data_IF_851070365474
#
_entry.id   IF_851070365474
#
_cell.length_a   1.000
_cell.length_b   1.000
_cell.length_c   1.000
_cell.angle_alpha   90.00
_cell.angle_beta   90.00
_cell.angle_gamma   90.00
#
_symmetry.space_group_name_H-M   'P 1'
#
loop_
_entity.id
_entity.type
_entity.pdbx_description
1 polymer ?
#
# COMPACT_ATOMS: atom_id res chain seq x y z
N UNK A 1 11.54 0.39 28.82
CA UNK A 1 12.86 0.12 27.59
C UNK A 1 13.64 0.94 28.44
N UNK A 2 14.40 0.24 29.09
CA UNK A 2 15.45 1.45 29.93
C UNK A 2 16.55 2.14 28.92
N UNK A 3 16.70 2.95 28.27
CA UNK A 3 17.28 4.02 27.02
C UNK A 3 18.53 3.70 27.98
N UNK A 4 19.60 3.51 27.41
CA UNK A 4 20.86 3.74 28.38
C UNK A 4 21.47 4.99 27.65
N UNK A 5 21.29 5.68 26.67
CA UNK A 5 21.43 6.94 26.13
C UNK A 5 22.97 6.54 25.11
N UNK A 6 23.39 5.27 24.87
CA UNK A 6 24.43 5.07 24.38
C UNK A 6 24.45 4.90 22.48
N UNK A 7 22.97 5.43 22.34
CA UNK A 7 22.80 5.27 20.80
C UNK A 7 24.01 5.72 19.93
N UNK A 8 24.35 7.32 20.76
CA UNK A 8 25.01 8.65 20.08
C UNK A 8 26.61 8.06 20.14
N UNK A 9 27.03 7.32 20.94
CA UNK A 9 28.10 6.35 21.12
C UNK A 9 28.22 5.35 20.05
N UNK A 10 27.36 4.45 19.65
CA UNK A 10 27.37 3.85 18.53
C UNK A 10 27.15 3.60 17.20
N UNK A 11 26.51 5.43 17.29
CA UNK A 11 26.25 5.94 15.81
C UNK A 11 26.56 7.24 15.58
N UNK A 12 28.07 7.08 14.98
CA UNK A 12 28.73 8.65 15.05
C UNK A 12 28.19 9.26 13.97
N UNK A 13 27.70 10.20 14.25
CA UNK A 13 26.16 10.75 13.29
C UNK A 13 27.19 12.57 12.36
N UNK A 14 28.47 12.34 13.07
CA UNK A 14 29.76 13.43 12.81
C UNK A 14 30.08 13.12 11.46
N UNK A 15 29.66 12.29 10.75
CA UNK A 15 30.48 11.71 9.35
C UNK A 15 29.13 11.89 8.51
N UNK A 16 28.13 11.92 8.62
CA UNK A 16 27.22 12.32 8.07
C UNK A 16 25.82 13.45 8.72
N UNK A 17 25.98 14.37 9.45
CA UNK A 17 25.43 15.07 9.55
C UNK A 17 26.49 16.50 9.94
N UNK A 18 26.19 17.26 9.69
CA UNK A 18 27.40 18.33 9.57
C UNK A 18 27.04 19.04 11.24
N UNK A 19 28.23 19.45 11.90
CA UNK A 19 28.61 19.43 13.39
C UNK A 19 27.69 20.15 14.40
N UNK A 20 27.26 20.51 14.24
CA UNK A 20 26.25 21.30 15.22
C UNK A 20 25.36 20.12 16.18
N UNK A 21 26.28 20.25 16.90
CA UNK A 21 26.54 18.49 17.79
C UNK A 21 25.48 18.91 18.86
N UNK A 22 23.78 19.74 18.78
CA UNK A 22 23.37 19.52 20.26
C UNK A 22 21.84 19.28 19.58
N UNK A 23 21.63 18.58 18.24
CA UNK A 23 20.53 17.85 17.61
C UNK A 23 20.86 16.43 17.67
N UNK A 24 21.75 16.21 17.57
CA UNK A 24 22.61 14.33 17.33
C UNK A 24 21.62 13.29 18.43
N UNK A 25 21.28 14.19 19.90
CA UNK A 25 20.92 12.77 20.65
C UNK A 25 19.48 12.92 20.60
N UNK A 26 18.28 14.27 20.09
CA UNK A 26 16.83 14.13 20.18
C UNK A 26 16.23 13.46 18.43
N UNK A 27 17.21 12.45 17.67
CA UNK A 27 16.95 12.36 16.57
C UNK A 27 17.35 10.55 16.94
N UNK A 28 18.18 10.29 17.59
CA UNK A 28 18.01 8.62 18.14
C UNK A 28 17.22 8.41 19.09
N UNK A 29 16.76 9.32 19.80
CA UNK A 29 15.66 9.60 21.42
C UNK A 29 14.16 8.84 20.74
N UNK A 30 14.15 10.00 19.38
CA UNK A 30 12.90 9.82 18.81
C UNK A 30 13.08 8.71 18.18
N UNK A 31 13.90 8.03 17.68
CA UNK A 31 14.21 6.46 16.89
C UNK A 31 13.82 5.60 17.82
N UNK A 32 13.98 5.69 19.05
CA UNK A 32 14.10 4.46 20.15
C UNK A 32 11.98 4.80 20.81
N UNK A 33 11.71 6.01 20.46
CA UNK A 33 10.60 6.42 20.78
C UNK A 33 9.39 5.74 19.57
N UNK A 34 9.75 5.56 18.28
CA UNK A 34 8.99 5.76 17.28
C UNK A 34 9.04 3.44 17.18
N UNK A 35 10.43 3.52 17.38
CA UNK A 35 10.52 1.64 17.16
C UNK A 35 9.64 0.99 18.69
N UNK A 36 9.88 2.01 20.06
CA UNK A 36 8.58 1.14 20.76
C UNK A 36 7.01 1.03 20.55
N UNK A 37 7.09 2.52 20.50
CA UNK A 37 5.64 2.68 19.71
C UNK A 37 4.72 1.51 18.19
N UNK A 38 5.87 1.25 17.57
CA UNK A 38 5.74 0.83 16.68
C UNK A 38 5.50 -1.02 17.36
N UNK A 39 6.69 -1.22 18.00
CA UNK A 39 6.29 -2.90 18.76
C UNK A 39 5.59 -2.95 20.17
N UNK A 40 5.18 -1.45 20.56
CA UNK A 40 3.94 -2.10 21.37
C UNK A 40 2.59 -2.06 20.65
N UNK A 41 2.10 -1.27 19.16
CA UNK A 41 1.31 -1.78 18.68
C UNK A 41 1.24 -3.07 17.93
N UNK A 42 2.31 -3.32 17.79
CA UNK A 42 2.60 -4.66 17.14
C UNK A 42 2.36 -6.41 18.32
N UNK A 43 2.35 -5.78 19.60
CA UNK A 43 2.40 -6.91 20.77
C UNK A 43 0.22 -6.49 20.73
N UNK A 44 -0.40 -5.54 20.77
CA UNK A 44 -1.26 -5.01 20.73
C UNK A 44 -2.43 -6.21 19.36
N UNK A 45 -2.07 -5.91 18.27
CA UNK A 45 -2.42 -6.73 17.27
C UNK A 45 -2.01 -8.19 17.12
N UNK A 46 -1.51 -8.60 18.24
CA UNK A 46 -0.46 -9.73 18.54
C UNK A 46 -2.03 -10.69 19.23
N UNK A 47 -2.44 -9.64 20.86
CA UNK A 47 -3.80 -9.86 21.42
C UNK A 47 -4.98 -9.58 20.78
N UNK A 48 -5.34 -8.59 20.28
CA UNK A 48 -6.34 -8.13 19.25
C UNK A 48 -5.81 -7.86 18.11
N UNK A 49 -6.46 -9.01 16.78
CA UNK A 49 -5.78 -9.21 15.49
C UNK A 49 -6.51 -8.06 15.15
N UNK A 50 -6.52 -6.98 14.23
CA UNK A 50 -7.40 -6.51 13.33
C UNK A 50 -7.36 -7.22 11.96
N UNK A 51 -8.84 -7.12 11.77
CA UNK A 51 -9.45 -7.72 10.63
C UNK A 51 -8.14 -7.94 9.10
N UNK A 52 -7.86 -7.05 8.88
CA UNK A 52 -6.69 -7.14 8.14
C UNK A 52 -5.01 -8.25 8.20
N UNK A 53 -5.11 -8.84 9.52
CA UNK A 53 -4.42 -9.42 10.32
C UNK A 53 -4.60 -10.62 10.28
N UNK A 54 -6.04 -10.91 9.99
CA UNK A 54 -6.96 -12.54 10.42
C UNK A 54 -6.81 -13.60 9.24
N UNK A 55 -6.18 -14.54 10.12
CA UNK A 55 -5.87 -15.48 8.88
C UNK A 55 -7.05 -15.90 8.33
N UNK A 56 -8.44 -15.64 8.70
CA UNK A 56 -9.90 -16.41 8.36
C UNK A 56 -9.74 -16.07 6.47
N UNK A 57 -9.23 -15.13 5.89
CA UNK A 57 -9.81 -14.85 4.67
C UNK A 57 -8.32 -15.00 3.85
N UNK A 58 -8.37 -15.90 2.60
CA UNK A 58 -7.80 -15.79 1.06
C UNK A 58 -7.98 -14.64 0.53
N UNK A 59 -7.61 -12.96 0.39
CA UNK A 59 -7.44 -12.07 0.18
C UNK A 59 -6.62 -11.73 -1.51
N UNK A 60 -5.95 -12.74 -1.61
CA UNK A 60 -4.50 -12.83 -2.61
C UNK A 60 -5.65 -12.59 -3.75
N UNK A 61 -5.65 -11.79 -4.43
CA UNK A 61 -6.31 -11.49 -5.65
C UNK A 61 -5.44 -12.58 -7.05
N UNK A 62 -4.00 -12.26 -6.79
CA UNK A 62 -3.20 -12.82 -7.64
C UNK A 62 -2.43 -13.99 -7.33
N UNK A 63 -2.46 -14.86 -6.67
CA UNK A 63 -2.15 -15.84 -6.32
C UNK A 63 -0.75 -16.29 -5.49
N UNK A 64 -0.48 -14.80 -4.84
CA UNK A 64 0.61 -14.62 -3.94
C UNK A 64 0.28 -14.97 -2.53
N UNK A 65 0.90 -16.37 -1.79
CA UNK A 65 0.68 -16.47 -0.32
C UNK A 65 0.84 -15.28 0.45
N UNK A 66 -0.45 -14.78 1.01
CA UNK A 66 -0.55 -13.62 2.05
C UNK A 66 0.22 -13.85 3.63
N UNK A 67 1.55 -13.64 4.03
CA UNK A 67 2.15 -13.69 5.11
C UNK A 67 1.81 -12.60 5.64
N UNK A 68 1.25 -13.29 6.93
CA UNK A 68 1.16 -11.90 8.39
C UNK A 68 2.44 -11.89 8.69
N UNK A 69 2.11 -10.31 9.07
CA UNK A 69 3.55 -9.65 9.55
C UNK A 69 4.12 -10.17 10.44
N UNK A 70 3.38 -10.87 11.19
CA UNK A 70 3.42 -11.41 12.86
C UNK A 70 4.26 -12.80 12.57
N UNK A 71 4.03 -13.40 11.18
CA UNK A 71 4.61 -14.84 11.35
C UNK A 71 5.66 -14.60 10.23
N UNK A 72 5.86 -13.03 9.54
CA UNK A 72 7.09 -13.13 9.02
C UNK A 72 8.55 -12.20 9.52
N UNK A 73 9.23 -13.30 10.10
CA UNK A 73 10.25 -12.89 10.71
C UNK A 73 11.39 -11.63 9.79
N UNK A 74 11.53 -12.07 8.80
CA UNK A 74 12.26 -10.54 7.99
C UNK A 74 11.42 -9.74 7.69
N UNK A 75 10.50 -9.36 7.50
CA UNK A 75 9.70 -7.98 7.47
C UNK A 75 9.20 -7.25 9.02
N UNK A 76 9.31 -8.25 9.73
CA UNK A 76 9.85 -7.30 11.11
C UNK A 76 10.63 -6.62 11.30
N UNK A 77 11.97 -7.76 11.38
CA UNK A 77 13.38 -7.23 11.14
C UNK A 77 13.41 -6.08 10.75
N UNK A 78 12.80 -5.54 9.26
CA UNK A 78 13.45 -4.43 8.27
C UNK A 78 12.44 -3.40 9.13
N UNK A 79 11.13 -4.10 9.50
CA UNK A 79 10.64 -2.70 10.02
C UNK A 79 11.19 -2.06 11.36
N UNK A 80 11.86 -2.90 12.10
CA UNK A 80 12.51 -2.25 13.32
C UNK A 80 13.34 -1.09 12.66
N UNK A 81 14.14 -1.65 11.34
CA UNK A 81 15.30 -0.64 11.28
C UNK A 81 14.82 0.31 10.42
N UNK A 82 13.72 0.16 10.29
CA UNK A 82 13.01 1.35 9.02
C UNK A 82 11.96 2.44 10.69
N UNK A 83 11.59 1.93 11.44
CA UNK A 83 11.33 2.32 12.53
C UNK A 83 11.80 3.36 13.22
N UNK A 84 13.47 2.68 13.70
CA UNK A 84 14.12 3.07 14.42
C UNK A 84 15.01 4.70 13.72
N UNK A 85 15.44 4.11 12.36
CA UNK A 85 16.07 5.36 11.10
C UNK A 85 15.50 5.98 10.15
N UNK A 86 13.91 6.36 10.93
CA UNK A 86 12.72 7.21 10.31
C UNK A 86 13.25 8.52 10.14
N UNK A 87 13.36 9.01 11.81
CA UNK A 87 13.75 10.04 12.13
C UNK A 87 15.08 11.30 11.00
N UNK A 88 16.08 9.88 12.21
CA UNK A 88 17.54 10.35 10.44
C UNK A 88 17.03 10.63 8.87
N UNK A 89 16.40 9.89 8.43
CA UNK A 89 15.92 10.14 6.97
C UNK A 89 14.98 11.16 7.12
N UNK A 90 14.14 11.54 7.68
CA UNK A 90 13.58 12.75 7.87
C UNK A 90 14.31 14.13 8.22
N UNK A 91 15.12 13.92 9.02
CA UNK A 91 16.34 14.83 9.57
C UNK A 91 17.11 15.46 8.39
N UNK A 92 17.45 14.26 7.38
CA UNK A 92 18.42 14.33 6.49
C UNK A 92 17.60 14.64 5.51
N UNK A 93 16.26 14.73 5.31
CA UNK A 93 15.47 15.53 3.64
C UNK A 93 14.99 16.42 4.43
N UNK A 94 15.02 16.68 5.77
CA UNK A 94 14.75 18.57 5.83
C UNK A 94 16.45 19.37 5.31
N UNK A 95 16.81 18.86 5.93
CA UNK A 95 18.17 19.93 5.54
C UNK A 95 19.01 19.58 4.48
N UNK A 96 18.22 18.99 3.30
CA UNK A 96 18.65 18.94 1.77
C UNK A 96 17.72 19.89 1.19
N UNK A 97 16.35 20.01 1.87
CA UNK A 97 15.65 20.87 1.27
C UNK A 97 15.95 22.43 1.36
N UNK A 98 16.16 22.71 2.96
CA UNK A 98 16.94 24.19 2.97
C UNK A 98 18.10 24.44 2.83
N UNK A 99 18.93 23.53 2.39
CA UNK A 99 20.35 23.97 1.61
C UNK A 99 19.47 24.66 0.09
N UNK A 100 18.50 24.41 -0.53
CA UNK A 100 17.84 25.65 -1.65
C UNK A 100 18.83 25.72 -2.46
N UNK A 101 19.07 24.76 -3.74
CA UNK A 101 19.24 24.79 -5.08
C UNK A 101 20.51 25.38 -5.65
N UNK A 102 21.51 26.24 -4.85
CA UNK A 102 22.14 27.01 -4.92
C UNK A 102 23.69 26.74 -5.06
N UNK A 103 23.62 25.43 -4.02
CA UNK A 103 25.10 24.59 -4.13
C UNK A 103 25.27 24.14 -5.91
N UNK A 104 26.50 24.94 -6.64
CA UNK A 104 26.41 23.77 -7.46
C UNK A 104 26.60 22.93 -7.69
N UNK A 105 26.48 22.26 -8.54
CA UNK A 105 26.53 20.50 -8.77
C UNK A 105 28.11 20.23 -9.04
N UNK A 106 28.72 20.19 -8.32
CA UNK A 106 30.42 19.70 -8.44
C UNK A 106 31.01 18.57 -7.70
N UNK A 107 29.48 17.70 -7.25
CA UNK A 107 29.61 16.13 -6.54
C UNK A 107 29.40 15.55 -7.92
N UNK A 108 30.99 14.94 -7.79
CA UNK A 108 30.89 13.52 -9.20
C UNK A 108 29.67 12.56 -8.35
N UNK A 109 29.56 11.29 -9.94
CA UNK A 109 28.56 10.38 -9.77
C UNK A 109 28.34 9.19 -8.57
N UNK A 110 29.89 9.65 -7.87
CA UNK A 110 30.35 8.86 -6.88
C UNK A 110 29.24 9.37 -5.03
N UNK A 111 28.65 9.93 -4.88
CA UNK A 111 28.08 10.24 -3.86
C UNK A 111 26.19 10.77 -3.64
N UNK A 112 25.38 9.50 -4.30
CA UNK A 112 23.78 9.41 -4.01
C UNK A 112 23.58 8.30 -3.15
N UNK A 113 24.23 8.00 -2.12
CA UNK A 113 23.93 6.84 -1.06
C UNK A 113 23.04 7.58 -0.47
N UNK A 114 21.97 6.92 -0.38
CA UNK A 114 20.74 7.70 1.15
C UNK A 114 21.66 7.58 2.55
N UNK A 115 21.42 8.49 3.29
CA UNK A 115 21.89 8.16 4.85
C UNK A 115 21.32 6.98 5.46
N UNK A 116 20.09 5.90 4.98
CA UNK A 116 19.67 5.14 5.57
C UNK A 116 20.56 3.78 4.86
N UNK A 117 21.22 4.06 3.59
CA UNK A 117 22.41 2.95 3.14
C UNK A 117 23.72 3.27 3.67
N UNK A 118 23.83 4.45 3.79
CA UNK A 118 24.86 4.70 4.47
C UNK A 118 25.42 3.88 5.97
N UNK A 119 24.06 4.32 6.63
CA UNK A 119 23.90 3.84 8.41
C UNK A 119 24.40 2.55 7.95
N UNK A 120 22.80 1.44 7.87
CA UNK A 120 23.00 0.34 7.30
C UNK A 120 24.19 -0.53 7.25
N UNK A 121 24.60 -0.54 5.90
CA UNK A 121 25.44 -0.84 5.32
C UNK A 121 26.79 -0.36 5.61
N UNK A 122 27.57 0.71 5.60
CA UNK A 122 28.63 1.09 6.53
C UNK A 122 29.17 1.13 7.37
N UNK A 123 27.94 1.97 8.65
CA UNK A 123 28.28 1.63 10.37
C UNK A 123 27.66 0.41 10.42
N UNK A 124 26.48 -0.13 10.30
CA UNK A 124 25.91 -1.24 10.91
C UNK A 124 26.05 -2.41 10.39
N UNK A 125 27.05 -2.48 9.27
CA UNK A 125 27.35 -3.91 8.43
C UNK A 125 26.22 -4.84 8.00
N UNK A 126 25.32 -3.85 7.76
CA UNK A 126 23.90 -4.93 7.26
C UNK A 126 23.74 -5.00 5.85
N UNK A 127 23.04 -6.00 5.61
CA UNK A 127 22.77 -6.58 3.56
C UNK A 127 22.16 -5.29 3.42
N UNK A 128 22.65 -4.94 2.01
CA UNK A 128 22.30 -3.93 0.73
C UNK A 128 20.86 -4.20 0.76
N UNK A 129 20.10 -5.43 0.89
CA UNK A 129 18.82 -5.83 1.03
C UNK A 129 17.95 -5.34 1.88
N UNK A 130 18.59 -5.40 3.03
CA UNK A 130 17.78 -4.98 4.11
C UNK A 130 17.56 -3.24 4.25
N UNK A 131 18.59 -2.74 3.68
CA UNK A 131 18.77 -1.04 4.05
C UNK A 131 17.63 -0.40 2.57
N UNK A 132 17.67 -0.90 1.83
CA UNK A 132 16.63 -1.00 0.18
C UNK A 132 15.14 -1.27 0.84
N UNK A 133 15.07 -2.09 1.51
CA UNK A 133 13.71 -2.55 2.16
C UNK A 133 13.32 -1.91 3.32
N UNK A 134 13.85 -0.80 4.17
CA UNK A 134 13.65 -0.19 5.16
C UNK A 134 13.35 1.07 4.43
N UNK A 135 14.16 1.81 3.20
CA UNK A 135 13.73 2.79 2.52
C UNK A 135 12.44 2.68 2.34
N UNK A 136 12.42 1.25 1.27
CA UNK A 136 10.86 1.70 0.57
C UNK A 136 9.89 1.30 1.79
N UNK A 137 10.03 0.95 3.00
CA UNK A 137 8.91 1.07 3.92
C UNK A 137 8.60 2.30 4.34
N UNK A 138 10.02 3.18 4.95
CA UNK A 138 9.98 4.38 5.49
C UNK A 138 8.88 5.46 4.25
N UNK A 139 9.35 5.42 2.41
CA UNK A 139 8.64 6.19 1.75
C UNK A 139 7.33 5.52 1.35
N UNK A 140 7.31 4.45 1.77
CA UNK A 140 5.76 4.03 1.74
C UNK A 140 4.94 4.44 3.00
N UNK A 141 5.61 4.14 3.86
CA UNK A 141 4.64 5.05 4.98
C UNK A 141 4.04 6.48 5.17
N UNK A 142 5.12 7.36 4.42
CA UNK A 142 4.69 8.79 3.89
C UNK A 142 3.60 8.65 2.87
N UNK A 143 3.86 7.57 2.03
CA UNK A 143 2.66 8.08 0.83
C UNK A 143 0.91 7.41 1.65
N UNK A 144 1.15 6.36 2.68
CA UNK A 144 0.20 6.14 3.56
C UNK A 144 -0.23 7.34 4.45
N UNK A 145 0.47 8.10 4.88
CA UNK A 145 0.32 8.64 5.77
C UNK A 145 -0.51 10.04 4.74
N UNK A 146 0.34 10.49 3.47
CA UNK A 146 -0.25 11.53 2.72
C UNK A 146 -1.78 10.94 2.13
N UNK A 147 -2.02 9.66 1.74
CA UNK A 147 -2.90 9.18 1.66
C UNK A 147 -4.04 9.40 2.80
N UNK A 148 -4.03 8.77 3.96
CA UNK A 148 -5.00 8.72 4.92
C UNK A 148 -5.26 10.56 5.60
N UNK A 149 -3.83 11.56 5.12
CA UNK A 149 -4.37 13.14 5.26
C UNK A 149 -5.00 13.45 4.65
N UNK A 150 -5.35 13.08 3.36
CA UNK A 150 -5.78 13.68 1.97
C UNK A 150 -7.28 13.43 1.87
N UNK A 151 -7.74 13.30 3.30
CA UNK A 151 -9.15 12.68 3.30
C UNK A 151 -9.61 11.25 2.73
N UNK A 152 -8.79 10.66 2.12
CA UNK A 152 -8.86 8.72 1.95
C UNK A 152 -9.63 8.24 3.03
N UNK A 153 -10.01 8.54 4.77
CA UNK A 153 -10.41 7.87 5.49
C UNK A 153 -11.72 7.67 5.41
N UNK A 154 -12.38 8.88 5.21
CA UNK A 154 -13.51 9.00 4.34
C UNK A 154 -14.08 8.40 3.35
N UNK A 155 -13.54 7.66 2.41
CA UNK A 155 -13.21 6.88 1.29
C UNK A 155 -13.43 5.14 1.53
N UNK A 156 -12.50 5.52 2.28
CA UNK A 156 -12.37 4.06 2.78
C UNK A 156 -13.66 3.44 3.63
N UNK A 157 -14.33 4.32 4.48
CA UNK A 157 -15.47 3.99 4.87
C UNK A 157 -16.74 3.83 3.88
N UNK A 158 -16.68 4.84 3.01
CA UNK A 158 -17.69 4.56 1.66
C UNK A 158 -17.37 3.51 1.25
N UNK A 159 -16.30 2.59 0.88
CA UNK A 159 -16.02 1.70 0.41
C UNK A 159 -16.29 0.29 1.07
N UNK A 160 -16.26 0.29 2.17
CA UNK A 160 -16.71 -0.73 3.40
C UNK A 160 -18.48 -0.46 3.63
N UNK A 161 -19.02 0.63 3.49
CA UNK A 161 -20.47 0.36 4.13
C UNK A 161 -20.96 0.24 2.85
N UNK A 162 -20.57 0.44 1.38
CA UNK A 162 -21.15 0.19 0.60
C UNK A 162 -20.47 -1.23 -0.18
N UNK A 163 -19.94 -2.23 0.23
CA UNK A 163 -19.59 -3.58 0.35
C UNK A 163 -18.89 -3.67 -1.17
N UNK A 164 -17.92 -2.59 -1.41
CA UNK A 164 -17.43 -3.18 -2.95
C UNK A 164 -16.45 -3.63 -2.45
N UNK A 165 -16.42 -4.90 -3.71
CA UNK A 165 -15.78 -5.92 -3.49
C UNK A 165 -14.63 -6.35 -5.24
N UNK A 166 -13.80 -6.36 -5.00
CA UNK A 166 -13.06 -7.25 -6.01
C UNK A 166 -12.66 -9.02 -5.18
N UNK A 167 -13.12 -9.82 -5.55
CA UNK A 167 -12.68 -11.11 -5.58
C UNK A 167 -11.74 -11.73 -6.45
N UNK A 168 -10.88 -12.52 -6.22
CA UNK A 168 -10.49 -13.47 -7.27
C UNK A 168 -10.67 -15.21 -6.57
N UNK A 169 -11.37 -15.79 -8.01
CA UNK A 169 -11.52 -17.30 -7.88
C UNK A 169 -10.42 -18.32 -7.47
N UNK A 170 -10.39 -19.46 -6.81
CA UNK A 170 -9.22 -20.17 -7.13
C UNK A 170 -9.75 -20.87 -7.91
N UNK A 171 -9.05 -21.62 -8.92
CA UNK A 171 -9.83 -22.59 -9.68
C UNK A 171 -9.14 -24.02 -9.45
N UNK A 172 -10.26 -24.50 -8.63
CA UNK A 172 -10.60 -26.20 -7.58
C UNK A 172 -11.12 -25.56 -6.40
N UNK A 173 -11.50 -25.18 -6.07
CA UNK A 173 -12.54 -24.46 -4.92
C UNK A 173 -13.75 -25.23 -5.40
N UNK A 174 -14.03 -26.67 -5.60
CA UNK A 174 -15.67 -27.02 -5.61
C UNK A 174 -16.71 -25.72 -5.11
N UNK A 175 -17.59 -24.98 -5.70
CA UNK A 175 -19.03 -24.19 -5.36
C UNK A 175 -19.35 -25.39 -4.15
N UNK A 176 -19.52 -26.60 -4.15
CA UNK A 176 -20.02 -27.31 -2.82
C UNK A 176 -20.30 -27.14 -1.29
N UNK A 177 -19.57 -25.45 -1.12
CA UNK A 177 -19.44 -25.34 0.29
C UNK A 177 -20.17 -23.87 0.35
N UNK A 178 -20.42 -22.89 -0.54
CA UNK A 178 -20.85 -22.09 -0.40
C UNK A 178 -22.73 -21.71 -0.29
N UNK A 179 -22.85 -22.40 0.61
CA UNK A 179 -24.71 -21.95 0.99
C UNK A 179 -25.19 -20.72 1.56
N UNK A 180 -24.78 -20.22 0.44
CA UNK A 180 -25.81 -18.76 0.49
C UNK A 180 -27.10 -18.70 -0.44
N UNK A 181 -27.92 -19.36 0.44
CA UNK A 181 -29.21 -19.83 0.17
C UNK A 181 -29.77 -19.19 -1.05
N UNK A 182 -29.49 -18.75 -1.99
CA UNK A 182 -30.62 -18.13 -3.36
C UNK A 182 -31.03 -19.15 -3.92
N UNK A 183 -32.42 -19.71 -3.75
CA UNK A 183 -33.52 -20.44 -4.47
C UNK A 183 -33.81 -20.21 -5.78
N UNK A 184 -33.31 -20.63 -6.41
CA UNK A 184 -34.09 -21.32 -8.03
C UNK A 184 -33.46 -20.96 -9.44
N UNK A 185 -33.32 -22.05 -9.75
CA UNK A 185 -33.09 -21.71 -11.59
C UNK A 185 -32.93 -23.56 -12.33
N UNK A 186 -33.73 -24.18 -12.36
CA UNK A 186 -33.41 -25.58 -13.28
C UNK A 186 -32.59 -25.29 -14.69
N UNK A 187 -31.65 -26.12 -15.03
CA UNK A 187 -31.50 -25.87 -16.09
C UNK A 187 -30.15 -26.84 -16.62
N UNK A 188 -30.34 -28.03 -17.08
CA UNK A 188 -29.57 -29.11 -17.88
C UNK A 188 -29.10 -28.45 -19.46
N UNK A 189 -27.68 -28.31 -19.38
CA UNK A 189 -26.81 -28.79 -20.26
C UNK A 189 -25.39 -28.21 -20.47
N UNK A 190 -24.37 -29.28 -20.27
CA UNK A 190 -22.94 -28.35 -20.41
C UNK A 190 -22.32 -29.35 -21.55
N UNK A 191 -21.91 -29.02 -22.71
CA UNK A 191 -21.12 -29.70 -23.62
C UNK A 191 -19.45 -29.58 -23.63
N UNK A 192 -19.12 -30.66 -23.39
CA UNK A 192 -17.62 -31.08 -23.22
C UNK A 192 -17.02 -30.39 -24.71
N UNK A 193 -16.72 -28.79 -24.85
CA UNK A 193 -15.35 -28.07 -25.69
C UNK A 193 -13.64 -28.53 -24.88
N UNK A 194 -13.26 -28.75 -25.57
CA UNK A 194 -12.12 -28.29 -25.22
C UNK A 194 -11.40 -26.64 -24.61
N UNK A 195 -11.30 -26.72 -23.06
CA UNK A 195 -10.82 -25.80 -22.09
C UNK A 195 -9.35 -26.25 -22.62
N UNK A 196 -9.12 -25.29 -23.00
CA UNK A 196 -7.46 -25.21 -23.19
C UNK A 196 -6.89 -24.20 -22.39
N UNK A 197 -6.07 -24.61 -21.14
CA UNK A 197 -4.52 -23.87 -20.24
C UNK A 197 -4.99 -22.36 -19.91
N UNK A 198 -6.32 -21.87 -19.95
CA UNK A 198 -6.65 -20.46 -19.43
C UNK A 198 -7.03 -20.62 -18.27
N UNK A 199 -7.59 -22.00 -18.35
CA UNK A 199 -8.44 -22.62 -16.89
C UNK A 199 -8.00 -22.72 -15.45
N UNK A 200 -6.82 -22.42 -15.08
CA UNK A 200 -5.89 -22.42 -14.25
C UNK A 200 -5.81 -21.11 -13.78
N UNK A 201 -5.22 -20.16 -14.37
CA UNK A 201 -6.01 -19.18 -13.99
C UNK A 201 -7.09 -18.88 -13.18
N UNK A 202 -7.24 -18.40 -12.03
CA UNK A 202 -8.52 -18.03 -11.38
C UNK A 202 -9.30 -16.80 -11.99
N UNK A 203 -10.56 -16.81 -11.84
CA UNK A 203 -11.56 -15.20 -12.51
C UNK A 203 -11.51 -14.24 -11.20
N UNK A 204 -11.98 -12.78 -11.98
CA UNK A 204 -11.89 -11.83 -10.64
C UNK A 204 -13.25 -11.57 -11.29
N UNK A 205 -13.76 -11.26 -10.27
CA UNK A 205 -15.37 -11.10 -9.82
C UNK A 205 -15.82 -9.35 -8.85
N UNK A 206 -15.90 -8.79 -9.47
CA UNK A 206 -17.03 -7.51 -8.50
C UNK A 206 -18.11 -7.07 -8.50
N UNK A 207 -18.18 -7.13 -7.07
CA UNK A 207 -19.31 -6.79 -6.38
C UNK A 207 -19.41 -5.34 -5.58
N UNK A 208 -20.77 -4.77 -5.48
CA UNK A 208 -21.21 -3.69 -4.93
C UNK A 208 -23.09 -3.81 -4.63
N UNK A 209 -22.93 -3.06 -2.96
CA UNK A 209 -24.60 -2.77 -2.55
C UNK A 209 -24.86 -1.44 -3.52
N UNK A 210 -26.25 -2.04 -4.20
CA UNK A 210 -26.57 -0.76 -4.71
C UNK A 210 -27.26 -0.31 -3.71
N UNK A 211 -28.19 1.28 -4.10
CA UNK A 211 -29.25 2.03 -3.53
C UNK A 211 -30.42 1.20 -2.87
N UNK A 212 -31.15 0.22 -3.87
CA UNK A 212 -32.21 -0.77 -3.64
C UNK A 212 -31.65 -1.88 -2.44
N UNK A 213 -30.39 -2.08 -2.42
CA UNK A 213 -30.68 -2.38 -1.09
C UNK A 213 -29.93 -3.80 -1.33
N UNK A 214 -29.91 -4.29 -2.30
CA UNK A 214 -29.20 -5.56 -3.13
C UNK A 214 -27.51 -5.78 -3.19
N UNK A 215 -26.98 -6.69 -3.23
CA UNK A 215 -25.56 -7.01 -3.87
C UNK A 215 -25.99 -6.98 -5.42
N UNK A 216 -24.95 -5.79 -6.24
CA UNK A 216 -24.97 -6.44 -7.75
C UNK A 216 -23.50 -6.96 -7.99
N UNK A 217 -23.33 -7.33 -8.98
CA UNK A 217 -22.29 -7.98 -9.74
C UNK A 217 -21.95 -6.61 -10.69
N UNK A 218 -20.91 -6.52 -10.96
CA UNK A 218 -20.43 -4.86 -11.66
C UNK A 218 -19.48 -5.78 -12.37
N UNK A 219 -20.08 -4.97 -13.78
CA UNK A 219 -18.95 -5.34 -15.08
C UNK A 219 -18.00 -4.39 -15.19
N UNK A 220 -16.95 -4.83 -14.45
CA UNK A 220 -15.98 -3.35 -14.13
C UNK A 220 -15.70 -2.91 -15.77
N UNK A 221 -15.41 -3.20 -16.75
CA UNK A 221 -15.37 -2.54 -17.80
C UNK A 221 -16.05 -1.78 -18.61
N UNK A 222 -17.74 -1.68 -18.02
CA UNK A 222 -18.78 -0.84 -18.30
C UNK A 222 -19.70 -0.23 -17.08
N UNK A 223 -19.13 -0.34 -15.66
CA UNK A 223 -19.94 0.38 -14.88
C UNK A 223 -19.60 1.84 -14.14
N UNK A 224 -20.53 3.11 -15.03
CA UNK A 224 -20.76 4.21 -14.70
C UNK A 224 -21.02 4.78 -13.46
N UNK A 225 -21.45 3.79 -12.33
CA UNK A 225 -21.76 4.56 -10.58
C UNK A 225 -20.87 5.27 -10.10
N UNK A 226 -21.00 6.61 -9.97
CA UNK A 226 -19.76 7.41 -9.49
C UNK A 226 -19.32 7.01 -7.97
N UNK A 227 -19.90 5.87 -7.36
CA UNK A 227 -19.53 5.14 -6.46
C UNK A 227 -18.38 4.31 -6.70
N UNK A 228 -18.60 3.55 -7.41
CA UNK A 228 -17.42 2.70 -8.58
C UNK A 228 -16.50 3.43 -8.92
N UNK A 229 -16.64 4.51 -9.59
CA UNK A 229 -15.30 4.98 -10.52
C UNK A 229 -14.79 6.05 -8.88
N UNK A 230 -15.14 6.47 -7.87
CA UNK A 230 -14.73 6.81 -6.47
C UNK A 230 -14.01 6.01 -6.37
N UNK A 231 -14.14 4.51 -6.10
CA UNK A 231 -13.18 3.48 -5.79
C UNK A 231 -12.78 3.19 -6.60
N UNK A 232 -12.68 2.91 -7.62
CA UNK A 232 -11.50 2.72 -8.59
C UNK A 232 -10.39 3.23 -8.92
N UNK A 233 -10.60 5.25 -8.17
CA UNK A 233 -9.66 6.07 -8.21
C UNK A 233 -8.88 5.52 -7.22
N UNK A 234 -9.26 5.58 -6.28
CA UNK A 234 -8.72 5.04 -4.65
C UNK A 234 -8.09 3.40 -4.72
N UNK A 235 -8.99 2.80 -5.75
CA UNK A 235 -7.85 1.50 -5.83
C UNK A 235 -6.35 1.97 -6.57
N UNK A 236 -6.50 2.92 -7.60
CA UNK A 236 -5.69 3.06 -8.32
C UNK A 236 -4.55 4.38 -7.60
N UNK A 237 -4.77 4.71 -6.37
CA UNK A 237 -3.58 5.10 -5.60
C UNK A 237 -2.91 4.81 -5.17
N UNK A 238 -3.93 3.58 -4.37
CA UNK A 238 -3.28 2.64 -3.73
C UNK A 238 -2.39 1.43 -4.12
N UNK A 239 -2.92 1.04 -5.33
CA UNK A 239 -2.28 0.43 -5.90
C UNK A 239 -0.63 0.40 -6.39
N UNK A 240 -0.18 2.35 -7.12
CA UNK A 240 0.77 2.73 -6.69
C UNK A 240 1.93 2.61 -5.76
N UNK A 241 1.18 2.81 -4.39
CA UNK A 241 1.89 2.74 -3.15
C UNK A 241 2.23 1.01 -2.81
N UNK A 242 1.35 0.31 -3.38
CA UNK A 242 1.33 -1.59 -3.17
C UNK A 242 2.13 -1.88 -4.19
N UNK A 243 2.38 -1.43 -5.61
CA UNK A 243 3.56 -1.83 -6.57
C UNK A 243 4.41 -1.95 -6.11
N UNK A 244 5.20 -0.19 -5.74
CA UNK A 244 6.40 0.07 -5.31
C UNK A 244 7.14 -0.76 -3.56
N UNK A 245 6.25 -0.90 -2.86
CA UNK A 245 6.35 -1.29 -1.77
C UNK A 245 6.53 -2.92 -2.03
N UNK A 246 6.14 -3.66 -2.65
CA UNK A 246 5.35 -4.95 -2.55
C UNK A 246 4.41 -5.61 -1.49
N UNK A 247 5.19 -6.64 -1.10
CA UNK A 247 4.93 -7.68 0.24
C UNK A 247 5.00 -6.81 1.45
N UNK A 248 5.80 -5.73 1.49
CA UNK A 248 6.55 -5.48 2.79
C UNK A 248 4.94 -4.07 3.31
N UNK A 249 4.15 -4.00 2.56
CA UNK A 249 2.61 -3.42 2.98
C UNK A 249 2.75 -3.22 3.95
N UNK A 250 2.21 -4.55 4.62
CA UNK A 250 1.85 -4.48 6.12
C UNK A 250 2.31 -3.95 7.30
N UNK A 251 4.24 -3.87 7.11
CA UNK A 251 5.29 -3.01 7.64
C UNK A 251 5.04 -1.30 7.47
N UNK A 252 4.75 -1.22 6.27
CA UNK A 252 4.90 0.68 6.06
C UNK A 252 3.34 1.01 6.38
N UNK A 253 2.50 0.24 6.88
CA UNK A 253 1.19 0.68 7.12
C UNK A 253 1.09 0.78 8.66
N UNK A 254 2.24 0.17 9.36
CA UNK A 254 2.19 -0.42 10.63
C UNK A 254 2.91 0.76 11.27
N UNK A 255 4.29 1.15 10.31
CA UNK A 255 5.20 2.20 10.63
C UNK A 255 4.67 3.31 10.49
N UNK A 256 3.51 3.61 9.33
CA UNK A 256 3.03 4.91 9.01
C UNK A 256 1.71 4.98 10.33
N UNK A 257 1.34 4.32 10.87
CA UNK A 257 0.70 3.95 11.90
C UNK A 257 0.89 4.75 13.53
N UNK A 258 2.20 3.91 13.35
CA UNK A 258 2.98 4.40 14.61
C UNK A 258 3.62 5.56 14.77
N UNK A 259 3.63 6.65 13.61
CA UNK A 259 4.03 7.83 13.12
C UNK A 259 3.21 8.43 14.02
N UNK A 260 1.78 8.56 13.48
CA UNK A 260 0.60 9.02 13.95
C UNK A 260 0.09 8.88 15.42
N UNK A 261 0.80 7.52 15.87
CA UNK A 261 0.38 7.52 17.35
C UNK A 261 1.50 8.24 18.22
N UNK A 262 2.70 8.72 17.79
CA UNK A 262 3.72 9.35 18.32
C UNK A 262 3.36 10.70 18.43
N UNK A 263 2.90 11.14 17.42
CA UNK A 263 2.28 12.49 17.48
C UNK A 263 1.44 12.32 18.71
N UNK A 264 0.80 11.58 18.67
CA UNK A 264 -0.36 11.97 20.03
C UNK A 264 0.35 11.85 21.11
N UNK A 265 1.20 11.46 21.13
CA UNK A 265 1.98 11.08 22.47
C UNK A 265 2.69 12.35 22.72
N UNK A 266 3.77 12.72 21.97
CA UNK A 266 4.53 13.95 22.18
C UNK A 266 3.33 15.28 22.62
N UNK A 267 1.96 15.77 21.86
CA UNK A 267 1.41 16.60 22.45
C UNK A 267 1.01 15.96 24.18
N UNK A 268 1.49 16.91 24.49
CA UNK A 268 0.85 17.01 25.81
C UNK A 268 -0.16 17.81 25.91
N UNK A 269 -1.49 17.38 26.22
CA UNK A 269 -2.81 17.78 26.06
C UNK A 269 -2.87 19.08 25.94
N UNK A 270 -3.77 19.76 24.72
CA UNK A 270 -4.14 21.31 24.37
C UNK A 270 -5.42 21.25 25.35
N UNK A 271 -5.61 21.15 26.95
CA UNK A 271 -6.93 21.86 27.33
C UNK A 271 -7.10 22.80 26.39
N UNK A 272 -7.95 22.83 25.42
CA UNK A 272 -8.85 23.65 24.99
C UNK A 272 -10.20 23.70 25.54
N UNK A 273 -9.66 24.91 26.64
CA UNK A 273 -10.90 25.46 27.77
C UNK A 273 -11.80 26.38 26.40
N UNK A 274 -12.58 26.01 25.82
CA UNK A 274 -13.54 26.86 24.80
C UNK A 274 -14.75 26.84 26.01
N UNK A 275 -14.93 28.26 26.34
CA UNK A 275 -15.60 28.98 27.51
C UNK A 275 -17.34 28.70 27.59
N UNK A 276 -17.25 27.19 28.39
CA UNK A 276 -18.73 26.86 28.95
C UNK A 276 -19.23 25.31 28.66
N UNK A 277 -18.49 24.15 27.54
CA UNK A 277 -18.84 22.84 27.48
C UNK A 277 -17.11 22.26 27.49
N UNK A 278 -16.16 21.92 28.05
CA UNK A 278 -15.36 21.30 27.64
C UNK A 278 -15.68 19.22 27.58
N UNK A 279 -15.33 18.89 26.20
CA UNK A 279 -15.55 17.69 25.82
C UNK A 279 -14.11 17.54 25.98
N UNK A 280 -13.33 16.57 27.11
CA UNK A 280 -12.43 16.45 27.07
C UNK A 280 -12.06 14.77 26.82
N UNK A 281 -12.13 14.84 25.26
CA UNK A 281 -11.54 13.79 24.46
C UNK A 281 -10.35 13.41 24.96
N UNK A 282 -10.02 12.07 25.97
CA UNK A 282 -9.29 11.68 26.09
C UNK A 282 -8.30 10.79 25.30
N UNK A 283 -6.70 10.99 25.86
CA UNK A 283 -6.01 10.72 24.60
C UNK A 283 -5.60 9.27 23.97
N UNK A 284 -6.68 8.44 25.56
CA UNK A 284 -7.27 7.10 24.47
C UNK A 284 -8.25 7.55 23.57
N UNK A 285 -9.25 8.01 23.04
CA UNK A 285 -10.21 7.85 22.45
C UNK A 285 -9.30 8.46 20.83
N UNK A 286 -8.61 9.83 21.16
CA UNK A 286 -7.92 9.76 19.90
C UNK A 286 -7.25 8.53 19.11
N UNK A 287 -6.40 7.90 20.22
CA UNK A 287 -5.64 7.00 20.04
C UNK A 287 -6.19 5.44 19.34
N UNK A 288 -7.40 5.50 19.79
CA UNK A 288 -8.12 4.59 19.32
C UNK A 288 -9.33 4.90 17.86
N UNK A 289 -9.62 6.13 17.76
CA UNK A 289 -9.80 6.81 16.57
C UNK A 289 -9.12 6.48 15.26
N UNK A 290 -7.26 6.81 15.91
CA UNK A 290 -6.82 6.38 14.83
C UNK A 290 -6.07 5.31 14.37
N UNK A 291 -5.78 4.00 15.10
CA UNK A 291 -6.41 2.79 14.82
C UNK A 291 -7.07 2.47 14.15
N UNK A 292 -8.51 2.74 14.68
CA UNK A 292 -9.62 2.44 13.75
C UNK A 292 -9.87 2.79 11.92
N UNK A 293 -9.31 4.27 11.78
CA UNK A 293 -9.08 5.01 10.42
C UNK A 293 -8.42 4.35 10.04
N UNK A 294 -7.16 3.76 10.28
CA UNK A 294 -6.00 2.13 9.96
C UNK A 294 -6.89 1.45 9.86
N UNK A 295 -7.00 0.70 10.17
CA UNK A 295 -7.90 -0.66 10.79
C UNK A 295 -9.00 -0.10 9.10
N UNK A 296 -10.08 0.41 9.05
CA UNK A 296 -10.60 0.53 7.84
C UNK A 296 -9.79 0.89 6.45
N UNK A 297 -9.17 1.73 6.69
CA UNK A 297 -8.50 1.95 5.52
C UNK A 297 -7.51 0.59 5.06
N UNK A 298 -7.06 -0.24 5.35
CA UNK A 298 -6.07 -1.45 5.53
C UNK A 298 -7.45 -2.62 5.24
N UNK A 299 -8.69 -2.74 5.91
CA UNK A 299 -10.00 -3.48 5.34
C UNK A 299 -10.09 -2.65 4.07
N UNK A 300 -10.29 -1.82 3.51
CA UNK A 300 -10.76 -1.49 1.73
C UNK A 300 -9.62 -1.64 1.22
N UNK A 301 -8.20 -2.01 1.58
CA UNK A 301 -7.35 -2.40 0.42
C UNK A 301 -7.41 -3.50 0.35
N UNK A 302 -7.95 -4.69 1.12
CA UNK A 302 -8.57 -6.26 1.27
C UNK A 302 -9.54 -5.92 0.29
N UNK A 303 -10.55 -5.05 0.42
CA UNK A 303 -11.98 -5.56 -0.37
C UNK A 303 -11.88 -5.34 -1.67
N UNK A 304 -10.57 -4.09 -1.73
CA UNK A 304 -10.53 -3.73 -3.08
C UNK A 304 -9.66 -5.04 -4.27
N UNK A 305 -9.26 -5.99 -3.23
CA UNK A 305 -8.45 -7.11 -3.89
C UNK A 305 -6.93 -6.48 -4.35
N UNK A 306 -6.37 -5.63 -3.64
CA UNK A 306 -5.32 -4.64 -3.79
C UNK A 306 -3.68 -5.77 -3.17
N UNK A 307 -3.99 -6.89 -2.38
CA UNK A 307 -3.02 -7.88 -1.99
C UNK A 307 -2.20 -8.31 -3.50
N UNK A 308 -1.18 -8.59 -3.17
CA UNK A 308 -0.59 -8.82 -4.52
C UNK A 308 -0.30 -8.63 -6.05
N UNK A 309 -0.80 -6.95 -5.61
CA UNK A 309 -1.02 -6.34 -7.34
C UNK A 309 0.12 -5.85 -7.60
N UNK A 310 1.47 -6.11 -7.17
CA UNK A 310 2.74 -6.01 -7.48
C UNK A 310 3.00 -7.69 -8.15
N UNK A 311 2.61 -8.04 -8.18
CA UNK A 311 2.61 -9.29 -8.80
C UNK A 311 1.81 -9.63 -10.52
N UNK A 312 0.89 -8.13 -10.83
CA UNK A 312 0.12 -8.54 -12.01
C UNK A 312 0.82 -8.21 -13.27
N UNK A 313 0.64 -8.79 -13.87
CA UNK A 313 1.42 -8.83 -15.35
C UNK A 313 0.46 -8.07 -16.25
N UNK A 314 0.64 -7.21 -17.21
CA UNK A 314 0.25 -6.50 -18.41
C UNK A 314 -0.92 -8.17 -19.02
N UNK A 315 -2.25 -7.76 -19.60
CA UNK A 315 -2.96 -8.55 -20.06
C UNK A 315 -2.32 -8.72 -21.78
N UNK A 316 -1.83 -7.59 -22.61
CA UNK A 316 -1.55 -7.63 -23.05
C UNK A 316 0.19 -7.50 -23.71
N UNK A 317 1.37 -8.34 -23.45
CA UNK A 317 2.43 -8.11 -23.83
C UNK A 317 3.06 -7.17 -24.91
N UNK A 318 4.25 -7.12 -25.01
CA UNK A 318 4.75 -5.88 -25.86
C UNK A 318 5.15 -6.66 -27.16
N UNK A 319 5.16 -8.22 -27.00
CA UNK A 319 5.07 -8.50 -28.40
C UNK A 319 3.89 -8.71 -29.11
N UNK A 320 2.59 -9.06 -28.16
CA UNK A 320 0.84 -8.76 -28.72
C UNK A 320 0.96 -7.29 -29.48
N UNK A 321 0.97 -6.77 -28.42
CA UNK A 321 0.75 -5.35 -28.52
C UNK A 321 1.13 -4.46 -30.13
N UNK A 322 2.10 -5.36 -30.57
CA UNK A 322 3.02 -5.03 -32.28
C UNK A 322 2.31 -5.70 -32.97
N UNK A 323 2.32 -7.20 -32.64
CA UNK A 323 2.58 -8.31 -33.88
C UNK A 323 1.30 -8.89 -34.29
N UNK A 324 0.25 -8.90 -33.12
CA UNK A 324 -0.99 -9.61 -32.82
C UNK A 324 -2.13 -8.45 -33.40
N UNK A 325 -1.45 -7.02 -33.57
CA UNK A 325 -2.33 -6.03 -34.28
C UNK A 325 -3.54 -5.28 -33.67
N UNK A 326 -3.00 -5.41 -32.13
CA UNK A 326 -3.68 -4.23 -31.51
C UNK A 326 -3.38 -2.71 -31.41
N UNK A 327 -2.15 -2.68 -31.40
CA UNK A 327 -1.46 -0.88 -31.84
C UNK A 327 -0.40 -1.01 -32.59
N UNK A 328 -0.65 -1.64 -34.15
CA UNK A 328 0.77 -1.97 -35.33
C UNK A 328 1.60 -0.61 -35.55
N UNK A 329 0.89 0.75 -35.21
CA UNK A 329 1.83 1.35 -35.50
C UNK A 329 2.17 2.29 -34.71
N UNK A 330 2.46 1.57 -33.63
CA UNK A 330 3.52 2.25 -32.12
C UNK A 330 4.57 2.85 -32.25
N UNK A 331 5.32 3.67 -32.46
CA UNK A 331 7.07 3.81 -32.60
C UNK A 331 7.49 3.41 -31.40
N UNK A 332 9.18 2.63 -31.66
CA UNK A 332 10.06 2.27 -30.20
C UNK A 332 10.17 3.93 -29.49
N UNK A 333 10.30 3.85 -28.13
CA UNK A 333 10.47 5.04 -27.38
C UNK A 333 9.31 4.88 -26.25
N UNK A 334 9.22 6.25 -25.73
CA UNK A 334 9.12 6.58 -24.47
C UNK A 334 6.78 6.60 -24.58
N UNK A 335 6.60 6.75 -25.58
CA UNK A 335 5.05 6.87 -26.35
C UNK A 335 5.02 4.94 -26.02
N UNK A 336 5.50 4.20 -26.18
CA UNK A 336 4.90 2.56 -25.95
C UNK A 336 5.27 2.34 -23.87
N UNK A 337 5.98 3.26 -23.58
CA UNK A 337 6.07 3.33 -21.98
C UNK A 337 4.55 3.89 -21.43
N UNK A 338 4.42 4.60 -21.86
CA UNK A 338 3.30 5.29 -21.76
C UNK A 338 1.64 4.50 -22.02
N UNK A 339 1.51 4.12 -23.33
CA UNK A 339 0.65 2.75 -23.71
C UNK A 339 0.73 1.68 -22.68
N UNK A 340 2.29 0.94 -21.90
CA UNK A 340 1.93 0.39 -21.01
C UNK A 340 1.48 0.21 -19.88
N UNK A 341 1.72 1.76 -19.57
CA UNK A 341 1.39 2.60 -18.20
C UNK A 341 0.08 2.36 -17.70
N UNK A 342 -0.89 3.00 -19.10
CA UNK A 342 -2.06 3.41 -19.47
C UNK A 342 -2.73 1.77 -19.30
N UNK A 343 -2.27 0.92 -20.14
CA UNK A 343 -2.55 -0.80 -19.97
C UNK A 343 -2.97 -0.96 -18.28
N UNK A 344 -1.77 -0.43 -17.79
CA UNK A 344 -1.66 -1.26 -16.34
C UNK A 344 -2.64 -0.18 -15.62
N UNK A 345 -2.49 1.10 -15.68
CA UNK A 345 -3.77 1.78 -15.13
C UNK A 345 -5.00 1.30 -15.30
N UNK A 346 -5.43 0.92 -16.44
CA UNK A 346 -6.92 0.78 -16.70
C UNK A 346 -7.48 -0.77 -16.51
N UNK A 347 -6.02 -1.69 -16.19
CA UNK A 347 -6.38 -3.24 -15.31
C UNK A 347 -6.52 -2.83 -14.19
N UNK A 348 -5.79 -1.57 -13.28
CA UNK A 348 -5.89 -1.37 -11.65
C UNK A 348 -7.70 -1.09 -12.01
N UNK A 349 -7.98 -0.11 -12.49
CA UNK A 349 -9.60 0.64 -12.47
C UNK A 349 -10.65 -0.24 -12.86
N UNK A 350 -10.24 -1.74 -13.86
CA UNK A 350 -11.10 -2.61 -14.47
C UNK A 350 -11.08 -3.77 -14.14
N UNK A 351 -10.41 -4.09 -12.64
CA UNK A 351 -10.41 -5.53 -12.55
C UNK A 351 -11.13 -6.40 -12.59
N UNK A 352 -11.52 -8.00 -13.47
CA UNK A 352 -11.58 -8.55 -14.21
C UNK A 352 -12.10 -8.60 -15.67
N UNK A 353 -11.84 -7.24 -15.78
CA UNK A 353 -12.19 -6.66 -17.06
C UNK A 353 -11.84 -8.17 -18.72
N UNK A 354 -12.02 -8.07 -19.27
CA UNK A 354 -11.29 -9.06 -20.28
C UNK A 354 -10.90 -8.00 -21.17
N UNK A 355 -9.74 -8.67 -22.04
CA UNK A 355 -8.44 -8.10 -22.87
C UNK A 355 -9.17 -7.90 -24.07
N UNK A 356 -10.71 -8.20 -24.40
CA UNK A 356 -11.12 -7.46 -25.21
C UNK A 356 -11.23 -6.23 -25.18
N UNK A 357 -12.20 -5.56 -24.03
CA UNK A 357 -12.21 -4.45 -23.55
C UNK A 357 -10.88 -3.70 -23.10
N UNK A 358 -10.34 -3.84 -22.98
CA UNK A 358 -8.59 -3.25 -22.59
C UNK A 358 -8.30 -3.25 -24.40
N UNK A 359 -8.39 -4.14 -25.34
CA UNK A 359 -8.19 -3.35 -26.92
C UNK A 359 -8.74 -2.40 -27.24
N UNK A 360 -10.68 -2.54 -26.82
CA UNK A 360 -11.24 -1.37 -27.59
C UNK A 360 -10.87 -0.16 -27.07
N UNK A 361 -10.78 0.06 -25.66
CA UNK A 361 -10.42 0.89 -24.59
C UNK A 361 -8.82 1.73 -25.18
N UNK A 362 -7.48 1.09 -25.74
CA UNK A 362 -6.41 1.30 -26.06
C UNK A 362 -6.67 2.24 -27.59
N UNK A 363 -7.41 1.11 -28.09
CA UNK A 363 -7.87 2.00 -29.92
C UNK A 363 -8.35 3.60 -29.00
N UNK A 364 -9.50 3.48 -28.25
CA UNK A 364 -10.24 4.84 -28.43
C UNK A 364 -9.47 5.88 -27.67
N UNK A 365 -8.17 5.20 -26.84
CA UNK A 365 -7.01 6.53 -26.44
C UNK A 365 -6.31 6.70 -27.11
N UNK A 366 -5.73 5.93 -28.25
CA UNK A 366 -4.71 5.68 -29.10
C UNK A 366 -4.87 5.56 -30.72
N UNK A 367 -6.32 6.59 -31.16
CA UNK A 367 -6.34 6.00 -32.45
C UNK A 367 -5.47 6.39 -33.68
N UNK A 368 -4.54 7.26 -33.47
CA UNK A 368 -3.18 7.13 -34.09
C UNK A 368 -2.37 6.09 -34.61
N UNK A 369 -2.21 4.88 -33.45
CA UNK A 369 -1.62 4.12 -33.52
C UNK A 369 -2.06 2.86 -34.09
N UNK A 370 -3.50 2.77 -34.38
CA UNK A 370 -4.37 1.44 -34.92
C UNK A 370 -4.44 1.37 -36.26
#
# INVERSE_FOLDING_TARGET
MTNLGLAGTVFPLGSIVDKDMDEEYPIFDAGLHLLSTTHDHLCYCKANPPVWCSKSMPYSCYGVPDYMLMDDDESRRVLWYAAFLKPLRDYASKVGKDRGSSCPRTQGKKSTRSVITHMMVDQLKRPSRDAEASERIMKAADDFTRLMTSGFDSMSMKILLSEIRVFAHHAGESEDECDLGIINGDGRNRTEGKMEQQQLQGYISCSMVTPDGGPKVVDAATEDNSLWLEAMEFRLLCSKVLQRIGPLWRAALILSLAEQLEDVNEVDMIEFAIEGDVIEESKEEVRQGIIAKYDAFAASLLELGLVGIWCEQPLIDGREMKQDGVLPNIPKGPVFREIMDEQSNWMITHPGADKNALIQHLHDVFPEFV
#
